data_IF_349691766573
#
_entry.id   IF_349691766573
#
_cell.length_a   1.000
_cell.length_b   1.000
_cell.length_c   1.000
_cell.angle_alpha   90.00
_cell.angle_beta   90.00
_cell.angle_gamma   90.00
#
_symmetry.space_group_name_H-M   'P 1'
#
loop_
_entity.id
_entity.type
_entity.pdbx_description
1 polymer ?
#
# COMPACT_ATOMS: atom_id res chain seq x y z
N UNK A 1 -1.41 -27.10 -22.98
CA UNK A 1 0.23 -26.21 -21.93
C UNK A 1 -0.69 -26.43 -20.50
N UNK A 2 0.26 -26.63 -19.82
CA UNK A 2 0.03 -26.44 -18.52
C UNK A 2 0.29 -25.15 -17.64
N UNK A 3 -0.82 -24.55 -17.23
CA UNK A 3 -1.02 -23.31 -16.87
C UNK A 3 -0.18 -23.06 -15.57
N UNK A 4 0.96 -22.48 -15.32
CA UNK A 4 2.14 -22.39 -14.01
C UNK A 4 1.32 -21.62 -13.21
N UNK A 5 0.44 -22.18 -12.43
CA UNK A 5 0.17 -21.77 -10.98
C UNK A 5 0.98 -20.23 -10.77
N UNK A 6 0.31 -19.30 -10.20
CA UNK A 6 1.59 -18.13 -9.81
C UNK A 6 2.19 -19.07 -7.97
N UNK A 7 3.08 -18.56 -8.30
CA UNK A 7 3.76 -19.48 -6.73
C UNK A 7 3.97 -17.76 -6.26
N UNK A 8 2.85 -18.18 -5.20
CA UNK A 8 2.79 -16.68 -4.50
C UNK A 8 3.40 -16.66 -3.42
N UNK A 9 4.31 -17.49 -3.06
CA UNK A 9 5.06 -17.27 -1.51
C UNK A 9 6.39 -16.85 -2.22
N UNK A 10 6.87 -16.49 -3.37
CA UNK A 10 7.48 -15.87 -4.02
C UNK A 10 7.18 -14.40 -4.67
N UNK A 11 6.00 -14.05 -4.26
CA UNK A 11 6.10 -12.43 -4.56
C UNK A 11 6.89 -11.67 -3.61
N UNK A 12 7.01 -10.31 -4.53
CA UNK A 12 7.68 -9.74 -3.75
C UNK A 12 6.63 -8.25 -3.25
N UNK A 13 6.93 -7.97 -2.27
CA UNK A 13 6.23 -6.47 -1.95
C UNK A 13 7.24 -5.10 -2.24
N UNK A 14 6.78 -4.20 -2.98
CA UNK A 14 7.58 -3.05 -3.13
C UNK A 14 7.06 -2.00 -2.73
N UNK A 15 7.81 -0.97 -1.94
CA UNK A 15 7.67 0.18 -1.25
C UNK A 15 8.45 1.35 -1.96
N UNK A 16 7.77 2.57 -2.42
CA UNK A 16 8.27 3.27 -2.78
C UNK A 16 8.18 4.41 -2.36
N UNK A 17 8.92 5.51 -2.05
CA UNK A 17 9.43 6.72 -1.65
C UNK A 17 10.17 7.38 -2.32
N UNK A 18 10.10 9.19 -2.52
CA UNK A 18 10.26 9.73 -3.50
C UNK A 18 11.67 9.91 -2.46
N UNK A 19 13.05 10.46 -3.51
CA UNK A 19 13.93 10.18 -3.06
C UNK A 19 14.64 11.27 -2.02
N UNK A 20 13.84 12.76 -1.34
CA UNK A 20 14.17 13.71 -0.52
C UNK A 20 13.19 12.90 0.90
N UNK A 21 12.65 12.03 0.80
CA UNK A 21 11.78 11.56 1.69
C UNK A 21 12.86 9.81 2.46
N UNK A 22 12.23 9.56 3.69
CA UNK A 22 12.85 8.81 4.59
C UNK A 22 11.84 7.44 4.29
N UNK A 23 12.55 6.35 3.57
CA UNK A 23 11.74 5.08 3.24
C UNK A 23 11.31 4.62 4.61
N UNK A 24 9.87 3.74 4.27
CA UNK A 24 9.41 2.80 5.26
C UNK A 24 8.80 3.40 6.40
N UNK A 25 8.44 5.14 6.01
CA UNK A 25 7.64 6.20 6.89
C UNK A 25 6.58 6.26 6.54
N UNK A 26 5.36 6.74 7.27
CA UNK A 26 4.09 7.28 7.10
C UNK A 26 3.74 8.71 7.52
N UNK A 27 3.37 9.58 6.78
CA UNK A 27 3.58 10.81 7.42
C UNK A 27 1.99 10.99 8.81
N UNK A 28 0.90 9.96 8.78
CA UNK A 28 0.26 9.64 9.34
C UNK A 28 0.01 9.31 10.97
N UNK A 29 1.50 8.68 11.11
CA UNK A 29 2.27 8.51 12.52
C UNK A 29 2.97 9.30 13.25
N UNK A 30 3.19 10.55 12.44
CA UNK A 30 3.78 11.93 13.40
C UNK A 30 2.72 12.52 14.23
N UNK A 31 3.52 13.09 14.71
CA UNK A 31 2.62 14.26 15.51
C UNK A 31 1.96 15.06 14.61
N UNK A 32 0.55 15.70 14.71
CA UNK A 32 -0.45 16.36 13.89
C UNK A 32 0.50 17.53 13.09
N UNK A 33 0.70 18.51 14.25
CA UNK A 33 1.52 19.40 13.88
C UNK A 33 2.99 18.84 13.05
N UNK A 34 3.79 18.20 12.93
CA UNK A 34 4.73 17.74 12.42
C UNK A 34 4.07 17.35 10.93
N UNK A 35 3.53 16.39 11.23
CA UNK A 35 2.74 15.92 10.02
C UNK A 35 2.48 17.39 9.19
N UNK A 36 1.32 18.23 9.40
CA UNK A 36 1.46 19.45 8.51
C UNK A 36 2.31 20.27 8.20
N UNK A 37 3.26 20.56 9.06
CA UNK A 37 4.92 21.41 8.78
C UNK A 37 5.25 20.70 7.71
N UNK A 38 5.58 19.02 7.97
CA UNK A 38 6.11 18.53 6.68
C UNK A 38 5.85 18.75 5.47
N UNK A 39 4.15 18.29 5.38
CA UNK A 39 3.47 18.44 4.06
C UNK A 39 3.16 19.32 3.38
N UNK A 40 3.54 20.67 4.10
CA UNK A 40 3.88 21.95 3.73
C UNK A 40 5.10 22.01 3.03
N UNK A 41 6.03 21.51 3.19
CA UNK A 41 7.48 21.65 3.08
C UNK A 41 7.40 20.80 2.02
N UNK A 42 6.78 20.03 2.00
CA UNK A 42 7.51 18.58 0.38
C UNK A 42 6.48 19.49 -0.94
N UNK A 43 5.12 19.85 -0.49
CA UNK A 43 4.37 20.86 -1.04
C UNK A 43 4.96 22.16 -1.95
N UNK A 44 5.66 22.58 -1.29
CA UNK A 44 6.49 23.94 -1.37
C UNK A 44 7.96 23.39 -2.37
N UNK A 45 8.60 22.47 -1.82
CA UNK A 45 9.74 22.61 -2.19
C UNK A 45 9.57 21.23 -3.83
N UNK A 46 8.30 20.95 -3.85
CA UNK A 46 8.00 19.66 -4.74
C UNK A 46 6.87 20.05 -5.58
N UNK A 47 6.33 21.42 -6.12
CA UNK A 47 5.04 21.39 -6.38
C UNK A 47 4.80 20.49 -8.31
N UNK A 48 5.56 20.18 -8.91
CA UNK A 48 5.37 19.08 -10.10
C UNK A 48 5.22 17.74 -9.35
N UNK A 49 5.73 17.53 -8.62
CA UNK A 49 5.50 16.01 -8.12
C UNK A 49 4.51 14.95 -7.99
N UNK A 50 4.27 14.27 -8.71
CA UNK A 50 2.76 13.84 -8.39
C UNK A 50 2.14 13.09 -7.03
N UNK A 51 3.19 12.34 -6.30
CA UNK A 51 3.12 12.23 -4.89
C UNK A 51 3.03 12.83 -3.55
N UNK A 52 2.91 14.67 -4.07
CA UNK A 52 3.04 15.35 -3.00
C UNK A 52 1.46 16.50 -3.56
N UNK A 53 0.87 15.89 -4.65
CA UNK A 53 -0.28 17.28 -5.14
C UNK A 53 -1.04 17.16 -4.23
N UNK A 54 -1.38 16.02 -3.42
CA UNK A 54 -2.87 16.04 -2.04
C UNK A 54 -2.22 17.02 -0.74
N UNK A 55 -0.75 17.08 -0.50
CA UNK A 55 -0.24 17.99 0.04
C UNK A 55 -0.66 19.16 0.07
N UNK A 56 -0.48 19.70 -0.98
CA UNK A 56 -1.18 21.32 -1.19
C UNK A 56 -2.55 21.74 -0.11
N UNK A 57 -3.30 20.57 -0.40
CA UNK A 57 -4.65 20.63 0.42
C UNK A 57 -4.45 19.28 1.87
N UNK A 58 -3.60 19.44 2.64
CA UNK A 58 -3.32 18.52 3.09
C UNK A 58 -4.21 18.30 4.73
N UNK A 59 -5.02 19.42 4.88
CA UNK A 59 -6.33 19.35 6.03
C UNK A 59 -7.48 18.05 5.69
N UNK A 60 -7.65 18.20 4.38
CA UNK A 60 -8.42 17.29 3.73
C UNK A 60 -8.07 16.08 3.82
N UNK A 61 -6.93 15.70 3.15
CA UNK A 61 -5.93 14.71 2.54
C UNK A 61 -6.24 14.00 4.17
N UNK A 62 -5.51 14.41 5.36
CA UNK A 62 -5.27 13.70 6.60
C UNK A 62 -6.54 13.51 7.11
N UNK A 63 -7.16 14.25 7.35
CA UNK A 63 -8.89 13.43 7.93
C UNK A 63 -9.53 12.70 6.93
N UNK A 64 -9.10 12.42 5.42
CA UNK A 64 -9.02 11.74 5.11
C UNK A 64 -8.81 10.30 5.48
N UNK A 65 -7.54 10.47 4.82
CA UNK A 65 -6.14 9.45 5.64
C UNK A 65 -6.99 8.70 6.70
N UNK A 66 -7.15 9.53 8.28
CA UNK A 66 -7.61 9.04 9.43
C UNK A 66 -8.64 8.38 9.15
N UNK A 67 -9.68 8.64 8.22
CA UNK A 67 -11.04 7.56 8.40
C UNK A 67 -10.81 6.57 7.91
N UNK A 68 -9.83 6.09 6.42
CA UNK A 68 -9.57 5.14 5.67
C UNK A 68 -8.64 4.53 6.59
N UNK A 69 -7.56 4.80 7.14
CA UNK A 69 -6.79 3.70 8.08
C UNK A 69 -7.76 3.41 9.26
N UNK A 70 -8.20 3.97 10.12
CA UNK A 70 -9.39 3.14 11.16
C UNK A 70 -10.31 2.55 10.15
N UNK A 71 -11.09 2.70 9.32
CA UNK A 71 -11.52 1.52 8.59
C UNK A 71 -10.95 0.60 8.08
N UNK A 72 -9.85 0.72 7.66
CA UNK A 72 -8.94 -0.14 6.83
C UNK A 72 -8.40 -1.35 8.50
N UNK A 73 -8.21 -0.80 9.38
CA UNK A 73 -7.90 -1.39 10.76
C UNK A 73 -9.09 -2.39 11.33
N UNK A 74 -9.86 -1.50 11.08
CA UNK A 74 -10.99 -1.98 12.22
C UNK A 74 -11.70 -3.20 10.93
N UNK A 75 -11.81 -3.07 10.07
CA UNK A 75 -12.08 -4.47 9.05
C UNK A 75 -11.18 -5.39 9.25
N UNK A 76 -9.56 -5.04 8.73
CA UNK A 76 -9.00 -6.19 8.93
C UNK A 76 -8.63 -7.04 10.40
N UNK A 77 -8.94 -6.14 11.32
CA UNK A 77 -9.51 -7.23 12.94
C UNK A 77 -10.46 -7.68 12.89
N UNK A 78 -11.63 -7.65 12.28
CA UNK A 78 -12.96 -8.37 11.99
C UNK A 78 -12.52 -9.88 11.20
N UNK A 79 -11.41 -9.41 9.84
CA UNK A 79 -11.06 -10.48 9.38
C UNK A 79 -10.02 -11.38 9.86
N UNK A 80 -9.84 -11.60 11.28
CA UNK A 80 -8.67 -12.03 12.08
C UNK A 80 -7.17 -11.16 12.15
N UNK A 81 -7.24 -10.37 11.52
CA UNK A 81 -5.70 -9.51 11.23
C UNK A 81 -5.17 -9.15 12.81
N UNK A 82 -4.30 -9.12 13.38
CA UNK A 82 -3.39 -8.33 14.55
C UNK A 82 -2.57 -7.57 14.08
N UNK A 83 -3.21 -6.26 13.66
CA UNK A 83 -2.47 -5.16 13.09
C UNK A 83 -1.50 -4.64 14.47
N UNK A 84 -0.33 -4.48 14.70
CA UNK A 84 0.73 -3.78 15.83
C UNK A 84 0.75 -2.32 15.28
N UNK A 85 0.34 -1.26 14.40
CA UNK A 85 0.30 -0.66 14.45
C UNK A 85 -1.06 0.16 13.74
N UNK A 86 -1.36 1.47 13.93
CA UNK A 86 -2.90 2.17 14.07
C UNK A 86 -2.89 2.55 11.70
N UNK A 87 -1.69 2.63 11.77
CA UNK A 87 -0.99 3.52 10.47
C UNK A 87 -0.24 2.64 9.18
N UNK A 88 -0.50 1.51 8.64
CA UNK A 88 0.19 0.67 7.73
C UNK A 88 1.14 1.59 6.93
N UNK A 89 2.55 0.87 6.77
CA UNK A 89 2.80 1.44 5.37
C UNK A 89 2.00 0.29 3.89
N UNK A 90 2.52 1.31 3.27
CA UNK A 90 1.99 0.87 1.56
C UNK A 90 3.02 0.22 1.16
N UNK A 91 2.66 -0.92 0.36
CA UNK A 91 3.59 -1.87 -0.74
C UNK A 91 2.40 -2.28 -1.74
N UNK A 92 3.12 -2.50 -2.80
CA UNK A 92 2.42 -3.33 -3.81
C UNK A 92 3.45 -4.64 -4.20
N UNK A 93 2.27 -5.13 -4.67
CA UNK A 93 2.78 -6.95 -4.87
C UNK A 93 3.44 -6.98 -6.57
N UNK A 94 4.92 -7.39 -6.73
CA UNK A 94 5.77 -7.69 -8.07
C UNK A 94 6.09 -6.12 -8.58
N UNK A 95 5.77 -4.91 -7.77
CA UNK A 95 5.71 -3.73 -8.26
C UNK A 95 4.86 -3.35 -9.38
N UNK A 96 5.67 -1.51 -9.19
CA UNK A 96 4.33 -1.03 -10.57
C UNK A 96 5.38 -0.26 -11.56
N UNK A 97 5.51 0.00 -12.29
CA UNK A 97 5.90 1.15 -13.11
C UNK A 97 5.13 2.55 -13.05
N UNK A 98 4.25 2.44 -13.06
CA UNK A 98 2.98 3.56 -12.23
C UNK A 98 3.41 4.17 -11.15
N UNK A 99 3.75 3.55 -10.11
CA UNK A 99 4.31 4.34 -8.78
C UNK A 99 5.45 4.23 -8.83
N UNK A 100 6.46 3.64 -9.81
CA UNK A 100 7.84 4.37 -9.63
C UNK A 100 7.90 5.82 -10.09
N UNK A 101 7.25 5.91 -11.38
CA UNK A 101 7.43 7.19 -11.88
C UNK A 101 6.48 7.90 -10.84
N UNK A 102 5.55 7.95 -10.39
CA UNK A 102 4.61 8.95 -9.31
C UNK A 102 5.16 9.37 -8.58
N UNK A 103 6.42 8.16 -7.85
CA UNK A 103 7.60 8.68 -7.37
C UNK A 103 8.79 9.09 -7.18
N UNK A 104 8.53 9.64 -8.69
CA UNK A 104 9.56 10.28 -9.10
C UNK A 104 11.31 9.74 -9.54
N UNK A 105 10.84 8.09 -9.48
CA UNK A 105 11.59 6.97 -9.51
C UNK A 105 12.82 6.72 -8.63
N UNK A 106 12.26 7.32 -7.32
CA UNK A 106 13.31 7.23 -5.94
C UNK A 106 13.08 5.77 -5.63
N UNK A 107 13.61 6.05 -4.02
CA UNK A 107 14.21 4.62 -3.36
C UNK A 107 12.83 3.82 -3.77
N UNK A 108 13.28 2.25 -3.66
CA UNK A 108 12.06 0.99 -3.75
C UNK A 108 12.95 -0.10 -2.63
N UNK A 109 12.11 -0.15 -1.63
CA UNK A 109 12.52 -1.13 -0.64
C UNK A 109 11.77 -2.27 -0.64
N UNK A 110 11.97 -3.70 -0.52
CA UNK A 110 11.51 -4.91 -1.31
C UNK A 110 11.51 -5.91 0.12
N UNK A 111 10.55 -6.56 0.28
CA UNK A 111 10.05 -7.77 0.99
C UNK A 111 9.61 -8.96 0.27
N UNK A 112 10.03 -10.10 0.75
CA UNK A 112 9.24 -11.29 0.48
C UNK A 112 8.08 -11.52 1.17
N UNK A 113 7.07 -11.73 0.70
CA UNK A 113 5.66 -11.84 1.13
C UNK A 113 5.48 -12.97 1.87
N UNK A 114 6.24 -14.55 1.80
CA UNK A 114 6.86 -15.47 2.36
C UNK A 114 7.05 -15.02 3.88
N UNK A 115 8.01 -14.00 3.49
CA UNK A 115 8.39 -13.82 5.41
C UNK A 115 7.34 -13.00 6.58
N UNK A 116 6.35 -12.72 5.33
CA UNK A 116 5.40 -11.49 6.80
C UNK A 116 4.15 -12.61 7.17
N UNK A 117 4.27 -12.55 8.30
CA UNK A 117 2.75 -13.12 8.72
C UNK A 117 1.82 -13.02 8.26
N UNK A 118 0.61 -13.72 8.09
CA UNK A 118 -0.82 -13.58 7.10
C UNK A 118 -1.36 -12.50 8.25
N UNK A 119 -0.79 -12.32 9.42
CA UNK A 119 -2.10 -11.90 10.77
C UNK A 119 -1.65 -9.98 10.41
N UNK A 120 -0.46 -9.69 9.84
CA UNK A 120 0.23 -8.43 9.78
C UNK A 120 0.05 -7.96 8.32
N UNK A 121 -0.93 -8.37 7.15
CA UNK A 121 -0.37 -7.87 6.41
C UNK A 121 -2.23 -8.20 5.45
N UNK A 122 -2.86 -7.30 4.99
CA UNK A 122 -4.30 -7.18 4.08
C UNK A 122 -3.65 -6.13 2.23
N UNK A 123 -4.88 -6.55 1.62
CA UNK A 123 -4.41 -6.60 0.56
C UNK A 123 -6.17 -5.74 -0.14
N UNK A 124 -6.04 -4.67 -1.07
CA UNK A 124 -7.04 -4.12 -1.97
C UNK A 124 -6.59 -4.51 -3.17
N UNK A 125 -7.29 -4.60 -4.39
CA UNK A 125 -7.07 -4.41 -5.44
C UNK A 125 -7.23 -2.62 -5.79
N UNK A 126 -5.98 -2.55 -5.96
CA UNK A 126 -6.22 -0.98 -6.52
C UNK A 126 -6.09 -0.10 -5.36
N UNK A 127 -5.76 1.29 -5.49
CA UNK A 127 -5.67 2.44 -4.66
C UNK A 127 -6.47 2.23 -3.77
N UNK A 128 -6.54 2.23 -2.50
CA UNK A 128 -7.61 2.11 -1.47
C UNK A 128 -7.97 3.06 -0.58
N UNK A 129 -7.22 4.39 -1.27
CA UNK A 129 -7.47 5.66 -0.42
C UNK A 129 -8.60 6.28 -1.53
N UNK A 130 -8.35 6.16 -2.95
CA UNK A 130 -9.04 6.30 -4.13
C UNK A 130 -10.14 6.03 -3.95
N UNK A 131 -10.48 4.49 -4.03
CA UNK A 131 -11.68 3.94 -3.37
C UNK A 131 -12.60 4.24 -2.48
N UNK A 132 -11.90 4.31 -0.88
CA UNK A 132 -12.34 4.97 0.21
C UNK A 132 -12.73 6.27 -0.07
N UNK A 133 -12.35 7.04 -0.78
CA UNK A 133 -12.65 8.88 -1.37
C UNK A 133 -14.07 8.90 -1.76
N UNK A 134 -14.02 7.77 -2.67
CA UNK A 134 -14.84 7.67 -3.72
C UNK A 134 -16.08 7.07 -2.85
N UNK A 135 -16.11 5.98 -2.17
CA UNK A 135 -17.42 5.33 -2.20
C UNK A 135 -17.58 5.57 -0.47
N UNK A 136 -16.75 5.44 0.18
CA UNK A 136 -16.87 5.65 1.87
C UNK A 136 -16.62 4.08 2.30
N UNK A 137 -15.90 3.07 1.15
CA UNK A 137 -16.00 1.70 1.09
C UNK A 137 -14.73 1.28 0.29
N UNK A 138 -14.40 0.06 0.96
CA UNK A 138 -13.28 -0.43 -0.39
C UNK A 138 -12.92 -2.10 0.71
N UNK A 139 -13.15 -2.96 -0.14
CA UNK A 139 -12.97 -4.36 0.22
C UNK A 139 -11.39 -4.68 0.32
N UNK A 140 -11.25 -5.04 1.23
CA UNK A 140 -10.36 -5.46 2.11
C UNK A 140 -10.18 -7.36 1.91
N UNK A 141 -8.70 -7.27 1.74
CA UNK A 141 -8.76 -8.92 1.50
C UNK A 141 -7.27 -9.41 1.86
N UNK A 142 -7.81 -10.45 2.84
CA UNK A 142 -6.64 -11.49 3.73
C UNK A 142 -5.72 -12.24 2.67
N UNK A 143 -4.51 -12.82 2.98
CA UNK A 143 -4.05 -13.45 2.17
C UNK A 143 -4.59 -14.65 1.73
N UNK A 144 -5.26 -15.27 2.45
CA UNK A 144 -6.10 -16.48 1.90
C UNK A 144 -7.18 -15.98 0.65
N UNK A 145 -7.64 -14.73 1.14
CA UNK A 145 -8.60 -14.75 -0.05
C UNK A 145 -8.06 -14.05 -1.00
N UNK A 146 -6.78 -13.36 -0.78
CA UNK A 146 -5.39 -13.34 -2.33
C UNK A 146 -5.22 -14.63 -3.20
N UNK A 147 -4.92 -15.52 -2.07
CA UNK A 147 -4.70 -16.71 -2.48
C UNK A 147 -5.39 -17.61 -3.14
N UNK A 148 -6.82 -17.21 -3.11
CA UNK A 148 -7.66 -17.76 -3.60
C UNK A 148 -8.10 -17.25 -4.80
N UNK A 149 -7.75 -16.17 -4.91
CA UNK A 149 -8.78 -15.44 -6.19
C UNK A 149 -6.99 -15.95 -7.25
N UNK A 150 -5.89 -15.57 -6.65
CA UNK A 150 -4.63 -15.98 -7.85
C UNK A 150 -5.07 -17.13 -8.25
N UNK A 151 -5.08 -18.19 -7.24
CA UNK A 151 -5.36 -19.45 -7.57
C UNK A 151 -6.07 -19.80 -8.69
N UNK A 152 -7.25 -19.41 -8.85
CA UNK A 152 -8.71 -19.65 -9.46
C UNK A 152 -8.37 -18.87 -10.98
N UNK A 153 -7.16 -17.81 -10.94
CA UNK A 153 -7.21 -17.09 -11.90
C UNK A 153 -6.33 -17.78 -13.27
N UNK A 154 -6.84 -18.17 -14.38
CA UNK A 154 -5.94 -19.08 -15.48
C UNK A 154 -5.06 -17.55 -16.31
N UNK A 155 -3.93 -17.31 -15.76
CA UNK A 155 -2.61 -16.35 -16.42
C UNK A 155 -1.82 -16.09 -15.14
N UNK A 156 -1.41 -15.30 -15.89
CA UNK A 156 -0.22 -14.27 -15.07
C UNK A 156 -1.11 -13.10 -14.13
N UNK A 157 0.32 -12.55 -13.85
CA UNK A 157 0.15 -11.46 -12.61
C UNK A 157 -0.44 -10.45 -13.41
N UNK A 158 -0.11 -9.78 -14.15
CA UNK A 158 -0.61 -8.76 -15.18
C UNK A 158 -1.75 -8.73 -15.50
N UNK A 159 -2.37 -10.38 -16.33
CA UNK A 159 -3.35 -10.33 -16.76
C UNK A 159 -4.25 -10.31 -15.42
N UNK A 160 -4.29 -10.98 -14.52
CA UNK A 160 -5.02 -10.73 -13.39
C UNK A 160 -5.27 -9.50 -13.11
N UNK A 161 -4.55 -8.69 -13.65
CA UNK A 161 -4.68 -7.17 -13.00
C UNK A 161 -5.43 -6.57 -13.57
N UNK A 162 -5.31 -6.85 -15.25
CA UNK A 162 -6.17 -6.39 -16.15
C UNK A 162 -7.78 -6.76 -15.90
N UNK A 163 -7.67 -7.93 -15.57
CA UNK A 163 -9.10 -8.76 -15.01
C UNK A 163 -9.70 -8.07 -14.08
N UNK A 164 -9.14 -7.72 -12.97
CA UNK A 164 -9.57 -6.93 -11.88
C UNK A 164 -9.91 -5.58 -11.86
N UNK A 165 -9.09 -4.56 -13.49
CA UNK A 165 -9.34 -3.56 -13.65
C UNK A 165 -8.48 -2.78 -12.72
N UNK A 166 -7.47 -3.06 -12.54
CA UNK A 166 -6.43 -1.97 -11.29
C UNK A 166 -5.13 -2.22 -12.19
N UNK A 167 -4.19 -1.32 -11.29
CA UNK A 167 -3.04 -0.85 -12.12
C UNK A 167 -1.70 -1.95 -10.92
N UNK A 168 -2.17 -2.16 -9.91
CA UNK A 168 -1.93 -3.08 -8.82
C UNK A 168 -2.50 -3.36 -7.65
N UNK A 169 -1.71 -4.77 -7.22
CA UNK A 169 -2.29 -4.79 -5.46
C UNK A 169 -1.57 -4.36 -4.87
N UNK A 170 -2.83 -2.86 -4.02
CA UNK A 170 -1.94 -2.54 -2.24
C UNK A 170 -1.82 -3.78 -1.26
N UNK A 171 -1.08 -2.99 -0.84
CA UNK A 171 -0.61 -3.95 0.36
C UNK A 171 -0.48 -3.16 1.97
N UNK A 172 -1.63 -3.72 2.66
CA UNK A 172 -1.10 -2.91 3.79
C UNK A 172 -0.37 -3.26 4.78
N UNK A 173 1.04 -3.16 4.88
CA UNK A 173 1.75 -4.08 5.98
C UNK A 173 1.68 -3.18 7.35
N UNK A 174 0.92 -4.13 8.73
CA UNK A 174 0.77 -3.40 9.77
C UNK A 174 1.48 -3.55 11.07
N UNK A 175 2.54 -4.21 10.18
CA UNK A 175 3.69 -4.39 11.36
C UNK A 175 5.42 -3.91 10.97
N UNK A 176 5.93 -2.79 11.50
CA UNK A 176 7.39 -2.83 11.36
C UNK A 176 8.30 -3.75 11.56
N UNK A 177 7.89 -4.89 11.98
CA UNK A 177 8.91 -5.61 12.55
C UNK A 177 9.89 -6.47 11.39
N UNK A 178 9.19 -6.28 10.18
CA UNK A 178 9.84 -6.92 8.79
C UNK A 178 10.59 -5.66 8.47
N UNK A 179 10.46 -4.37 8.39
CA UNK A 179 11.18 -3.38 7.87
C UNK A 179 13.04 -3.86 7.87
N UNK A 180 13.35 -4.17 9.14
CA UNK A 180 14.55 -4.48 9.19
C UNK A 180 15.46 -5.57 8.39
N UNK A 181 14.58 -6.40 7.36
CA UNK A 181 14.56 -7.09 6.52
C UNK A 181 14.81 -6.86 5.00
N UNK A 182 13.97 -5.47 4.58
CA UNK A 182 13.51 -4.67 3.79
C UNK A 182 15.11 -4.40 2.79
N UNK A 183 15.59 -4.73 1.65
CA UNK A 183 16.13 -4.31 0.53
C UNK A 183 16.27 -3.26 0.09
#
# INVERSE_FOLDING_TARGET
MVGGFMNIENLILVNYCHPDCVPLKNIMRLAKEDAFEMAKKMAVAHPETTAFYRFADFENYYDLRLRQDEFLYSRFVELGGEPEENHPLSFVIEGSDYLRDWFGNGIQTKLFLRDVDARHVSFTLGDSGAMFGKNGFVELLTLEDLKNRLGEFDGNFDDFLKDAGCHYVEVQLWSDKYCKYAD
#
